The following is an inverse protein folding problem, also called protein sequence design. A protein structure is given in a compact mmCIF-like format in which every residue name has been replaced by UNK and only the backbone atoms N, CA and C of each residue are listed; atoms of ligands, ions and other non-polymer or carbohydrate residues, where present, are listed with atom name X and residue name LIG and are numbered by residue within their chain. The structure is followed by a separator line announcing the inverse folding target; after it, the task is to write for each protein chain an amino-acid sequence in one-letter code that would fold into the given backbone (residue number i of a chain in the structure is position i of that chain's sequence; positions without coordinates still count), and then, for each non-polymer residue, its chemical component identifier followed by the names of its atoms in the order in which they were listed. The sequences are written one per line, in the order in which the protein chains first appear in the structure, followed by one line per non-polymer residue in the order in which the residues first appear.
data_IF_743773473671
#
_entry.id   IF_743773473671
#
_cell.length_a   1.000
_cell.length_b   1.000
_cell.length_c   1.000
_cell.angle_alpha   90.00
_cell.angle_beta   90.00
_cell.angle_gamma   90.00
#
_symmetry.space_group_name_H-M   'P 1'
#
loop_
_entity.id
_entity.type
_entity.pdbx_description
1 polymer ?
#
# COMPACT_ATOMS: atom_id res chain seq x y z
N UNK A 1 1.93 -12.66 20.88
CA UNK A 1 2.93 -13.35 20.00
C UNK A 1 3.02 -14.78 19.25
N UNK A 2 3.24 -15.57 18.16
CA UNK A 2 2.36 -17.06 17.98
C UNK A 2 3.25 -17.72 19.08
N UNK A 3 4.58 -17.65 19.67
CA UNK A 3 5.05 -18.48 21.00
C UNK A 3 3.71 -18.76 22.30
N UNK A 4 3.50 -17.12 22.79
CA UNK A 4 2.30 -17.22 23.95
C UNK A 4 1.29 -18.13 23.40
N UNK A 5 0.52 -18.05 22.22
CA UNK A 5 -0.79 -18.75 21.40
C UNK A 5 -0.38 -20.33 21.81
N UNK A 6 0.85 -20.20 21.55
CA UNK A 6 1.37 -22.00 21.52
C UNK A 6 1.11 -22.14 22.94
N UNK A 7 1.62 -21.39 23.59
CA UNK A 7 1.71 -21.82 25.42
C UNK A 7 0.31 -21.64 25.76
N UNK A 8 -0.58 -21.03 25.63
CA UNK A 8 -1.73 -20.91 25.95
C UNK A 8 -2.89 -22.06 25.49
N UNK A 9 -2.29 -22.76 24.10
CA UNK A 9 -3.26 -23.72 23.29
C UNK A 9 -2.72 -25.08 24.42
N UNK A 10 -1.29 -25.23 24.88
CA UNK A 10 -0.75 -26.48 25.65
C UNK A 10 -1.65 -25.94 27.36
N UNK A 11 -1.31 -25.18 27.53
CA UNK A 11 -1.94 -25.30 29.02
C UNK A 11 -3.71 -25.61 29.00
N UNK A 12 -4.07 -24.79 27.83
CA UNK A 12 -5.29 -25.49 28.07
C UNK A 12 -5.88 -26.83 27.77
N UNK A 13 -5.14 -27.75 26.90
CA UNK A 13 -4.96 -28.48 25.97
C UNK A 13 -5.81 -28.56 24.94
N UNK A 14 -5.41 -27.61 24.13
CA UNK A 14 -6.35 -27.31 23.19
C UNK A 14 -5.66 -27.67 21.65
N UNK A 15 -5.95 -29.20 21.59
CA UNK A 15 -5.12 -30.39 20.71
C UNK A 15 -6.30 -30.33 19.22
N UNK A 16 -5.46 -30.32 18.05
CA UNK A 16 -6.16 -30.52 16.99
C UNK A 16 -7.82 -29.94 16.81
N UNK A 17 -8.32 -29.49 15.34
CA UNK A 17 -9.34 -28.83 15.41
C UNK A 17 -10.97 -30.66 15.31
N UNK A 18 -10.37 -31.34 15.18
CA UNK A 18 -11.25 -32.03 15.09
C UNK A 18 -10.88 -33.91 15.97
N UNK A 19 -11.70 -34.44 16.83
CA UNK A 19 -11.37 -35.85 17.01
C UNK A 19 -11.40 -36.82 15.95
N UNK A 20 -10.27 -38.03 16.51
CA UNK A 20 -9.96 -38.45 15.40
C UNK A 20 -10.82 -39.67 15.55
N UNK A 21 -11.45 -40.60 14.43
CA UNK A 21 -12.42 -41.12 14.20
C UNK A 21 -12.52 -42.76 15.59
N UNK A 22 -11.15 -42.82 16.08
CA UNK A 22 -10.79 -43.59 17.37
C UNK A 22 -10.99 -42.80 18.50
N UNK A 23 -11.38 -41.64 18.33
CA UNK A 23 -11.09 -41.05 19.46
C UNK A 23 -10.02 -40.09 20.09
N UNK A 24 -8.97 -40.60 19.76
CA UNK A 24 -8.13 -40.29 19.99
C UNK A 24 -7.59 -38.90 19.83
N UNK A 25 -6.91 -38.52 20.14
CA UNK A 25 -6.30 -37.15 19.74
C UNK A 25 -4.52 -36.96 19.57
N UNK A 26 -4.00 -36.56 18.10
CA UNK A 26 -3.70 -35.56 17.96
C UNK A 26 -2.16 -35.19 18.79
N UNK A 27 -1.19 -34.99 18.77
CA UNK A 27 0.25 -34.16 19.51
C UNK A 27 -0.42 -32.43 19.02
N UNK A 28 -1.01 -33.10 18.13
CA UNK A 28 -0.82 -31.53 16.87
C UNK A 28 -2.06 -30.51 17.44
N UNK A 29 -1.13 -29.24 17.82
CA UNK A 29 -1.82 -27.93 18.20
C UNK A 29 -3.11 -27.71 17.73
N UNK A 30 -4.47 -27.23 18.34
CA UNK A 30 -5.34 -26.78 17.51
C UNK A 30 -5.02 -25.59 16.63
N UNK A 31 -5.45 -25.25 15.59
CA UNK A 31 -5.83 -24.25 14.35
C UNK A 31 -6.30 -23.50 14.92
N UNK A 32 -6.13 -21.93 14.91
CA UNK A 32 -6.79 -20.70 15.59
C UNK A 32 -7.40 -20.12 14.70
N UNK A 33 -7.26 -20.40 13.16
CA UNK A 33 -7.90 -19.72 12.11
C UNK A 33 -7.20 -18.54 11.54
N UNK A 34 -7.79 -18.35 10.32
CA UNK A 34 -7.03 -17.35 9.41
C UNK A 34 -7.12 -16.13 10.71
N UNK A 35 -8.44 -15.91 11.28
CA UNK A 35 -8.47 -14.00 11.47
C UNK A 35 -7.21 -14.44 12.59
N UNK A 36 -6.88 -14.78 13.23
CA UNK A 36 -5.75 -15.04 14.12
C UNK A 36 -4.44 -14.64 13.61
N UNK A 37 -4.07 -15.00 12.50
CA UNK A 37 -3.00 -15.28 11.56
C UNK A 37 -2.60 -13.64 11.23
N UNK A 38 -3.85 -13.33 10.88
CA UNK A 38 -3.81 -11.92 10.10
C UNK A 38 -3.84 -11.04 11.15
N UNK A 39 -4.25 -10.91 12.57
CA UNK A 39 -4.29 -10.24 13.04
C UNK A 39 -3.36 -10.14 13.93
N UNK A 40 -2.14 -10.90 13.84
CA UNK A 40 -0.63 -11.15 14.07
C UNK A 40 0.51 -10.72 13.11
N UNK A 41 -0.41 -10.89 11.71
CA UNK A 41 0.40 -9.93 11.01
C UNK A 41 0.61 -8.50 10.95
N UNK A 42 -0.22 -7.95 11.22
CA UNK A 42 -0.65 -6.43 11.25
C UNK A 42 -0.07 -6.76 12.56
N UNK A 43 -0.20 -7.01 13.46
CA UNK A 43 0.54 -6.03 14.73
C UNK A 43 1.71 -6.43 14.51
N UNK A 44 2.33 -7.71 13.86
CA UNK A 44 4.20 -7.24 13.83
C UNK A 44 4.47 -6.23 12.77
N UNK A 45 3.48 -6.04 11.61
CA UNK A 45 3.97 -5.10 10.50
C UNK A 45 3.55 -3.22 11.43
N UNK A 46 2.89 -3.63 12.37
CA UNK A 46 2.53 -2.49 13.15
C UNK A 46 3.95 -2.13 14.21
N UNK A 47 4.49 -3.00 14.57
CA UNK A 47 5.51 -3.19 15.38
C UNK A 47 6.93 -2.90 14.61
N UNK A 48 7.10 -3.33 13.86
CA UNK A 48 8.50 -3.27 12.41
C UNK A 48 8.00 -1.31 12.46
N UNK A 49 7.12 -0.91 12.04
CA UNK A 49 6.66 0.19 11.47
C UNK A 49 6.93 1.48 12.76
N UNK A 50 6.77 0.71 14.03
CA UNK A 50 7.01 1.77 14.70
C UNK A 50 8.25 1.73 15.40
N UNK A 51 8.99 0.86 14.86
CA UNK A 51 10.54 1.13 15.21
C UNK A 51 11.09 2.87 14.81
N UNK A 52 12.08 3.29 15.68
CA UNK A 52 12.76 4.36 15.24
C UNK A 52 13.70 4.50 15.57
N UNK A 53 15.04 5.25 14.94
CA UNK A 53 16.36 5.47 15.29
C UNK A 53 16.10 6.21 16.06
N UNK A 54 17.77 6.72 16.85
CA UNK A 54 17.89 7.35 18.11
C UNK A 54 18.00 8.44 17.80
N UNK A 55 17.03 9.23 16.61
CA UNK A 55 17.01 10.73 15.92
C UNK A 55 15.01 10.37 16.21
N UNK A 56 14.15 9.54 16.50
CA UNK A 56 13.30 9.27 16.58
C UNK A 56 12.53 8.97 14.98
N UNK A 57 13.82 9.22 13.86
CA UNK A 57 12.92 8.78 12.70
C UNK A 57 12.43 7.12 12.39
N UNK A 58 11.16 6.86 11.73
CA UNK A 58 10.83 5.59 11.51
C UNK A 58 11.68 4.91 10.53
N UNK A 59 11.99 4.21 10.48
CA UNK A 59 13.06 3.06 9.63
C UNK A 59 12.32 3.39 7.92
N UNK A 60 10.93 2.84 7.86
CA UNK A 60 10.76 2.71 6.70
C UNK A 60 10.54 4.62 5.79
N UNK A 61 10.39 5.41 6.98
CA UNK A 61 10.57 6.99 6.51
C UNK A 61 11.76 7.23 6.18
N UNK A 62 12.98 6.30 6.85
CA UNK A 62 14.10 7.14 6.71
C UNK A 62 14.67 6.25 5.41
N UNK A 63 13.90 4.69 5.05
CA UNK A 63 14.44 4.50 3.99
C UNK A 63 13.72 5.27 2.66
N UNK A 64 12.68 5.55 2.80
CA UNK A 64 12.07 6.47 1.66
C UNK A 64 12.99 7.66 1.63
N UNK A 65 13.17 8.56 2.62
CA UNK A 65 14.19 10.06 2.46
C UNK A 65 15.63 9.42 1.21
N UNK A 66 15.76 8.46 1.86
CA UNK A 66 17.47 7.68 0.90
C UNK A 66 16.98 7.12 -0.38
N UNK A 67 15.44 7.03 -0.69
CA UNK A 67 15.55 6.27 -2.11
C UNK A 67 14.48 7.85 -2.77
N UNK A 68 14.76 8.91 -1.78
CA UNK A 68 13.96 10.03 -2.79
C UNK A 68 12.62 10.07 -2.93
N UNK A 69 11.75 9.67 -2.18
CA UNK A 69 10.38 9.35 -1.85
C UNK A 69 9.64 10.37 -1.02
N UNK A 70 10.52 10.76 -0.73
CA UNK A 70 10.13 11.62 0.95
C UNK A 70 11.33 12.71 0.72
N UNK A 71 10.69 13.88 1.84
CA UNK A 71 11.58 14.53 2.08
C UNK A 71 12.50 14.70 3.92
N UNK A 72 13.46 15.37 4.30
CA UNK A 72 14.22 15.31 5.17
C UNK A 72 13.26 15.81 6.22
N UNK A 73 14.23 16.03 7.63
CA UNK A 73 13.42 15.99 9.02
C UNK A 73 13.43 17.93 9.14
N UNK A 74 14.26 18.52 8.05
CA UNK A 74 13.89 19.76 7.82
C UNK A 74 13.19 19.87 6.88
N UNK A 75 12.08 19.11 6.39
CA UNK A 75 11.02 19.59 4.96
C UNK A 75 12.22 19.94 3.99
N UNK A 76 13.31 19.57 3.66
CA UNK A 76 14.26 19.74 2.51
C UNK A 76 14.32 18.62 1.64
N UNK A 77 13.97 18.77 0.51
CA UNK A 77 15.27 17.52 -0.46
C UNK A 77 16.14 18.14 -0.82
N UNK A 78 17.61 16.89 -0.71
CA UNK A 78 18.75 17.01 -1.28
C UNK A 78 18.96 15.69 -1.70
N UNK A 79 20.00 15.72 -2.62
CA UNK A 79 20.77 14.52 -3.48
C UNK A 79 21.36 13.81 -2.08
N UNK A 80 22.25 14.60 -1.16
CA UNK A 80 22.89 14.31 -0.14
C UNK A 80 22.59 13.13 0.95
N UNK A 81 21.19 13.17 0.83
CA UNK A 81 19.80 12.07 1.64
C UNK A 81 19.87 10.87 0.99
N UNK A 82 20.15 11.21 -0.32
CA UNK A 82 20.23 9.36 -0.90
C UNK A 82 20.98 8.72 -0.86
N UNK A 83 21.08 7.18 -0.69
CA UNK A 83 22.10 6.07 -1.10
C UNK A 83 23.06 6.35 -1.82
N UNK A 84 24.31 6.02 -1.81
CA UNK A 84 24.87 6.17 -2.16
C UNK A 84 25.16 5.43 -3.66
N UNK A 85 24.52 4.49 -3.60
CA UNK A 85 24.60 3.85 -5.25
C UNK A 85 23.54 4.83 -6.01
N UNK A 86 22.57 5.36 -5.81
CA UNK A 86 21.43 6.55 -6.47
C UNK A 86 22.71 7.84 -6.83
N UNK A 87 23.48 8.10 -6.03
CA UNK A 87 24.26 9.54 -5.72
C UNK A 87 25.39 8.88 -7.17
N UNK A 88 25.62 7.74 -7.14
CA UNK A 88 26.58 7.61 -8.30
C UNK A 88 25.52 7.23 -9.92
N UNK A 89 24.66 7.44 -10.25
CA UNK A 89 23.68 7.30 -11.24
C UNK A 89 23.96 8.86 -11.07
N UNK A 90 23.45 10.04 -10.61
CA UNK A 90 23.35 11.37 -10.70
C UNK A 90 24.40 11.87 -11.33
N UNK A 91 25.45 11.39 -10.90
CA UNK A 91 26.97 11.62 -11.30
C UNK A 91 27.40 11.40 -12.82
N UNK A 92 26.75 9.96 -13.03
CA UNK A 92 26.97 9.93 -14.41
C UNK A 92 25.90 10.08 -15.79
N UNK A 93 25.44 10.37 -15.39
CA UNK A 93 24.05 11.83 -15.93
C UNK A 93 23.54 12.94 -15.81
N UNK A 94 24.80 14.00 -15.16
CA UNK A 94 24.37 15.31 -14.59
C UNK A 94 23.12 16.29 -15.17
N UNK A 95 23.70 16.42 -16.64
CA UNK A 95 22.76 16.81 -17.68
C UNK A 95 21.50 16.58 -17.83
N UNK A 96 21.25 15.75 -17.80
CA UNK A 96 19.79 14.66 -17.60
C UNK A 96 18.74 14.45 -16.17
N UNK A 97 19.94 14.36 -15.38
CA UNK A 97 19.16 14.90 -13.82
C UNK A 97 19.19 16.43 -13.41
N UNK A 98 19.77 17.43 -14.06
CA UNK A 98 19.69 18.73 -13.55
C UNK A 98 18.21 18.84 -14.40
N UNK A 99 17.66 18.02 -15.61
CA UNK A 99 16.56 18.58 -16.37
C UNK A 99 17.05 19.48 -18.07
N UNK A 100 17.03 19.08 -18.95
CA UNK A 100 16.86 20.04 -19.89
C UNK A 100 16.78 20.88 -19.77
N UNK A 101 16.37 22.22 -19.56
CA UNK A 101 15.65 23.50 -19.26
C UNK A 101 14.90 23.52 -20.76
N UNK A 102 13.60 22.76 -20.87
CA UNK A 102 13.07 22.96 -21.87
C UNK A 102 13.21 24.03 -22.70
N UNK A 103 13.90 24.30 -23.76
CA UNK A 103 13.85 25.07 -24.78
C UNK A 103 12.81 24.98 -25.58
N UNK A 104 11.38 25.63 -25.09
CA UNK A 104 10.42 25.89 -25.64
C UNK A 104 10.60 26.99 -26.44
N UNK A 105 11.41 27.01 -27.59
CA UNK A 105 12.00 28.29 -28.33
C UNK A 105 10.44 28.62 -28.74
N UNK A 106 10.36 30.06 -28.59
CA UNK A 106 8.95 30.88 -28.71
C UNK A 106 9.03 30.38 -30.47
N UNK A 107 8.37 30.31 -30.79
CA UNK A 107 7.31 30.71 -32.00
C UNK A 107 5.95 31.12 -31.70
N UNK A 108 5.91 32.30 -31.83
CA UNK A 108 4.47 33.15 -31.78
C UNK A 108 4.17 33.36 -33.35
N UNK A 109 3.08 32.55 -33.29
CA UNK A 109 2.68 33.25 -34.53
C UNK A 109 0.73 32.84 -33.87
N UNK A 110 0.36 34.59 -33.84
CA UNK A 110 -1.22 34.86 -33.63
C UNK A 110 -1.60 34.73 -35.37
N UNK A 111 -2.93 34.28 -34.85
CA UNK A 111 -4.05 34.69 -35.77
C UNK A 111 -4.45 33.59 -36.69
N UNK A 112 -5.54 32.65 -36.78
CA UNK A 112 -7.03 33.18 -36.56
C UNK A 112 -8.37 32.26 -36.65
N UNK A 113 -9.34 33.01 -35.97
CA UNK A 113 -10.31 31.96 -35.59
C UNK A 113 -11.29 31.39 -36.94
N UNK A 114 -11.92 30.49 -36.28
CA UNK A 114 -13.32 29.91 -37.15
C UNK A 114 -14.24 29.25 -35.98
N UNK A 115 -15.31 29.59 -35.81
CA UNK A 115 -16.44 29.17 -35.04
C UNK A 115 -17.06 28.49 -35.71
N UNK A 116 -17.35 27.21 -34.48
CA UNK A 116 -18.23 26.64 -34.81
C UNK A 116 -19.29 26.25 -33.53
N UNK A 117 -20.31 26.36 -33.59
CA UNK A 117 -21.03 26.07 -32.24
C UNK A 117 -21.19 24.66 -31.69
N UNK A 118 -21.25 24.16 -30.24
CA UNK A 118 -21.68 23.09 -30.06
C UNK A 118 -22.32 23.09 -28.94
N UNK A 119 -23.94 22.68 -28.53
CA UNK A 119 -24.72 23.02 -27.17
C UNK A 119 -24.25 21.70 -26.52
N UNK A 120 -24.09 22.02 -25.31
CA UNK A 120 -24.25 21.10 -24.53
C UNK A 120 -25.62 20.66 -23.90
N UNK A 121 -26.18 19.73 -24.19
CA UNK A 121 -27.41 19.12 -23.71
C UNK A 121 -26.31 18.23 -22.68
N UNK A 122 -27.33 18.21 -21.13
CA UNK A 122 -27.40 17.48 -20.07
C UNK A 122 -28.07 15.98 -19.99
N UNK A 123 -27.33 15.11 -20.24
CA UNK A 123 -27.72 13.92 -19.48
C UNK A 123 -26.98 12.67 -18.86
N UNK A 124 -26.86 12.60 -17.80
CA UNK A 124 -26.75 11.42 -16.59
C UNK A 124 -27.53 10.61 -16.69
N UNK A 125 -27.61 9.71 -17.55
CA UNK A 125 -28.37 7.89 -17.25
C UNK A 125 -27.54 7.26 -16.67
N UNK A 126 -28.16 6.77 -15.33
CA UNK A 126 -28.02 5.67 -14.57
C UNK A 126 -27.62 4.50 -15.47
N UNK A 127 -26.42 3.89 -14.91
CA UNK A 127 -26.48 2.19 -15.09
C UNK A 127 -27.77 1.31 -14.32
N UNK A 128 -28.40 0.61 -15.38
CA UNK A 128 -29.36 -0.36 -14.66
C UNK A 128 -28.65 -1.39 -14.53
N UNK A 129 -29.20 -2.16 -13.50
CA UNK A 129 -28.82 -3.32 -12.39
C UNK A 129 -29.46 -4.18 -13.10
N UNK A 130 -28.95 -5.63 -13.62
CA UNK A 130 -29.65 -6.86 -14.11
C UNK A 130 -30.02 -7.73 -12.77
N UNK A 131 -31.78 -7.24 -13.09
CA UNK A 131 -32.46 -8.74 -12.25
C UNK A 131 -33.10 -9.79 -13.65
N UNK A 132 -32.62 -11.08 -12.43
CA UNK A 132 -33.01 -11.80 -13.85
C UNK A 132 -34.52 -12.49 -13.05
N UNK A 133 -35.36 -13.06 -14.02
CA UNK A 133 -36.74 -13.49 -14.27
C UNK A 133 -37.34 -14.94 -13.00
N UNK A 134 -36.98 -14.41 -12.02
CA UNK A 134 -38.06 -15.28 -10.62
C UNK A 134 -39.06 -14.32 -9.76
N UNK A 135 -39.97 -14.07 -10.34
CA UNK A 135 -40.89 -12.81 -9.43
C UNK A 135 -41.23 -13.17 -7.72
N UNK A 136 -40.57 -12.85 -7.42
CA UNK A 136 -41.26 -13.28 -6.03
C UNK A 136 -40.48 -12.06 -4.79
N UNK A 137 -40.74 -10.72 -4.24
CA UNK A 137 -40.65 -9.88 -3.70
C UNK A 137 -40.17 -10.21 -2.00
N UNK A 138 -39.40 -10.59 -1.11
CA UNK A 138 -39.08 -10.75 -0.10
C UNK A 138 -39.14 -9.47 0.32
N UNK A 139 -39.36 -8.30 0.93
CA UNK A 139 -39.08 -7.14 1.55
C UNK A 139 -39.16 -8.09 3.09
N UNK A 140 -37.83 -8.15 3.65
CA UNK A 140 -36.75 -7.31 4.91
C UNK A 140 -35.84 -7.72 5.24
#
# INVERSE_FOLDING_TARGET
MWNDKKIELIEDNEWQNKVRKDGSYSGKLKNPGKRFFLELAATAVKEVNAKRDQNGINYARKAMMRCGLSLSVDGTWRTTQLFPHLLEIIKKYPEEFAGKASTTDTVADEEEVDSVDEAHEENETAIPGVINRAGNEVLV
#
